data_IF_907951247900
#
_entry.id   IF_907951247900
#
_cell.length_a   1.000
_cell.length_b   1.000
_cell.length_c   1.000
_cell.angle_alpha   90.00
_cell.angle_beta   90.00
_cell.angle_gamma   90.00
#
_symmetry.space_group_name_H-M   'P 1'
#
loop_
_entity.id
_entity.type
_entity.pdbx_description
1 polymer ?
#
# COMPACT_ATOMS: atom_id res chain seq x y z
N UNK A 1 -20.97 19.67 -4.27
CA UNK A 1 -19.58 20.18 -3.34
C UNK A 1 -20.06 20.62 -1.33
N UNK A 2 -20.38 21.81 -1.79
CA UNK A 2 -21.51 22.37 -0.72
C UNK A 2 -21.54 22.28 0.71
N UNK A 3 -22.61 20.89 0.26
CA UNK A 3 -23.21 20.03 1.19
C UNK A 3 -22.42 18.80 2.11
N UNK A 4 -21.33 18.95 1.57
CA UNK A 4 -20.07 17.47 1.92
C UNK A 4 -18.53 18.32 2.39
N UNK A 5 -18.39 19.32 1.63
CA UNK A 5 -17.19 20.38 1.74
C UNK A 5 -17.59 21.85 1.36
N UNK A 6 -17.49 22.85 2.47
CA UNK A 6 -17.45 24.20 2.16
C UNK A 6 -16.07 25.02 2.42
N UNK A 7 -15.89 25.92 1.42
CA UNK A 7 -14.76 26.91 1.18
C UNK A 7 -15.23 27.82 0.72
N UNK A 8 -14.99 29.22 0.81
CA UNK A 8 -15.05 30.33 -0.26
C UNK A 8 -14.12 30.14 -1.30
N UNK A 9 -12.73 30.18 -1.02
CA UNK A 9 -11.80 29.18 -2.21
C UNK A 9 -12.30 28.74 -3.18
N UNK A 10 -12.77 27.62 -2.87
CA UNK A 10 -13.50 26.60 -3.83
C UNK A 10 -14.04 27.00 -4.93
N UNK A 11 -13.77 26.70 -5.80
CA UNK A 11 -14.22 27.06 -6.95
C UNK A 11 -15.48 25.71 -7.84
N UNK A 12 -15.15 25.00 -7.48
CA UNK A 12 -16.09 23.46 -7.81
C UNK A 12 -15.67 22.31 -7.42
N UNK A 13 -15.88 21.64 -7.98
CA UNK A 13 -14.95 19.66 -7.68
C UNK A 13 -15.72 18.72 -7.62
N UNK A 14 -14.96 17.41 -7.69
CA UNK A 14 -16.14 15.98 -8.32
C UNK A 14 -15.87 15.51 -7.12
N UNK A 15 -17.46 14.45 -7.34
CA UNK A 15 -17.21 13.82 -5.57
C UNK A 15 -17.60 12.25 -6.25
N UNK A 16 -16.06 11.17 -5.92
CA UNK A 16 -16.95 10.08 -5.86
C UNK A 16 -16.90 9.19 -5.15
N UNK A 17 -18.73 9.26 -5.34
CA UNK A 17 -19.47 8.28 -3.86
C UNK A 17 -19.11 7.09 -3.69
N UNK A 18 -18.42 6.58 -4.52
CA UNK A 18 -17.75 5.10 -4.86
C UNK A 18 -16.59 4.81 -3.76
N UNK A 19 -15.88 5.95 -3.59
CA UNK A 19 -14.47 6.39 -3.09
C UNK A 19 -15.12 5.86 -1.40
N UNK A 20 -13.87 5.60 -0.84
CA UNK A 20 -13.68 5.26 0.62
C UNK A 20 -12.31 4.84 1.14
N UNK A 21 -12.56 4.97 2.65
CA UNK A 21 -10.71 5.02 3.08
C UNK A 21 -10.90 3.35 3.57
N UNK A 22 -9.79 2.66 3.42
CA UNK A 22 -9.59 1.53 3.92
C UNK A 22 -8.62 1.63 4.98
N UNK A 23 -9.02 0.73 6.00
CA UNK A 23 -7.97 0.94 7.39
C UNK A 23 -7.09 -0.37 6.39
N UNK A 24 -5.75 -0.30 5.92
CA UNK A 24 -4.85 -0.52 5.38
C UNK A 24 -4.32 -2.10 6.26
N UNK A 25 -3.97 -1.76 7.36
CA UNK A 25 -3.45 -3.02 8.79
C UNK A 25 -4.16 -4.02 8.84
N UNK A 26 -5.40 -3.33 9.14
CA UNK A 26 -6.70 -4.98 8.93
C UNK A 26 -7.10 -5.31 8.12
N UNK A 27 -6.79 -4.51 6.52
CA UNK A 27 -7.28 -5.39 5.10
C UNK A 27 -5.44 -6.64 5.18
N UNK A 28 -4.94 -6.21 5.23
CA UNK A 28 -3.62 -6.65 5.77
C UNK A 28 -3.30 -8.27 6.35
N UNK A 29 -4.07 -8.05 7.51
CA UNK A 29 -3.88 -8.64 8.54
C UNK A 29 -4.82 -9.83 8.16
N UNK A 30 -6.17 -9.42 7.74
CA UNK A 30 -7.20 -10.35 7.56
C UNK A 30 -6.94 -11.11 6.27
N UNK A 31 -6.34 -10.54 5.16
CA UNK A 31 -5.73 -11.33 3.55
C UNK A 31 -4.65 -12.44 3.91
N UNK A 32 -3.43 -12.04 5.15
CA UNK A 32 -3.04 -13.35 5.60
C UNK A 32 -3.86 -14.23 6.57
N UNK A 33 -4.28 -13.61 6.84
CA UNK A 33 -5.43 -14.99 7.77
C UNK A 33 -5.98 -15.81 6.86
N UNK A 34 -6.69 -15.22 5.97
CA UNK A 34 -7.24 -16.15 4.97
C UNK A 34 -6.00 -16.93 3.95
N UNK A 35 -5.31 -16.59 3.71
CA UNK A 35 -3.97 -17.35 2.86
C UNK A 35 -3.31 -18.11 3.39
N UNK A 36 -3.50 -18.54 5.09
CA UNK A 36 -2.82 -19.15 6.08
C UNK A 36 -4.19 -20.52 6.26
N UNK A 37 -5.62 -19.83 6.18
CA UNK A 37 -6.52 -20.95 6.51
C UNK A 37 -6.74 -21.35 4.95
N UNK A 38 -6.48 -21.24 4.08
CA UNK A 38 -5.91 -21.95 2.55
C UNK A 38 -5.26 -22.82 2.83
N UNK A 39 -4.10 -22.85 3.76
CA UNK A 39 -2.81 -24.00 3.64
C UNK A 39 -1.73 -23.57 2.94
N UNK A 40 -1.66 -21.81 2.70
CA UNK A 40 -0.69 -21.36 2.49
C UNK A 40 0.71 -21.27 3.69
N UNK A 41 1.57 -21.35 3.40
CA UNK A 41 2.72 -21.27 4.30
C UNK A 41 3.28 -19.83 4.36
N UNK A 42 3.17 -19.18 5.65
CA UNK A 42 4.10 -17.81 5.65
C UNK A 42 5.23 -17.78 6.03
N UNK A 43 6.69 -17.47 5.63
CA UNK A 43 7.77 -16.82 6.42
C UNK A 43 8.15 -15.57 6.48
N UNK A 44 8.15 -15.37 7.94
CA UNK A 44 8.51 -14.20 8.57
C UNK A 44 9.21 -13.92 8.89
N UNK A 45 10.11 -12.43 8.95
CA UNK A 45 11.51 -12.28 9.11
C UNK A 45 12.43 -13.21 8.90
N UNK A 46 12.42 -13.69 7.20
CA UNK A 46 12.82 -14.60 6.12
C UNK A 46 13.31 -13.66 4.84
N UNK A 47 14.26 -12.83 5.20
CA UNK A 47 14.88 -11.97 4.24
C UNK A 47 15.33 -13.17 2.90
N UNK A 48 14.90 -13.10 1.71
CA UNK A 48 15.65 -13.55 0.75
C UNK A 48 16.68 -12.59 0.30
N UNK A 49 18.33 -13.26 0.49
CA UNK A 49 19.27 -13.05 -0.36
C UNK A 49 19.52 -12.67 -1.44
N UNK A 50 19.29 -13.80 -1.76
CA UNK A 50 19.49 -14.39 -3.77
C UNK A 50 18.34 -15.05 -4.35
N UNK A 51 18.36 -14.60 -5.25
CA UNK A 51 17.70 -15.53 -6.46
C UNK A 51 18.56 -15.37 -7.88
N UNK A 52 18.15 -17.13 -7.91
CA UNK A 52 19.18 -17.43 -9.36
C UNK A 52 17.89 -18.38 -10.00
N UNK A 53 18.12 -18.37 -10.96
CA UNK A 53 17.73 -19.25 -11.85
C UNK A 53 18.22 -20.55 -12.30
N UNK A 54 17.87 -21.92 -11.90
CA UNK A 54 18.34 -22.88 -11.68
C UNK A 54 17.48 -23.62 -12.83
N UNK A 55 18.31 -25.20 -13.45
CA UNK A 55 17.83 -25.91 -14.33
C UNK A 55 16.30 -26.10 -14.47
N UNK A 56 15.28 -26.21 -12.76
CA UNK A 56 14.03 -26.02 -13.15
C UNK A 56 13.72 -25.10 -11.68
N UNK A 57 13.22 -23.94 -12.19
CA UNK A 57 12.95 -22.88 -11.11
C UNK A 57 13.79 -21.80 -10.76
N UNK A 58 13.80 -21.66 -9.63
CA UNK A 58 14.54 -20.45 -8.92
C UNK A 58 14.57 -21.27 -7.21
N UNK A 59 15.89 -20.87 -7.18
CA UNK A 59 16.65 -21.05 -5.40
C UNK A 59 16.77 -20.08 -4.71
N UNK A 60 15.98 -19.84 -3.90
CA UNK A 60 15.96 -18.49 -3.36
C UNK A 60 16.90 -18.70 -1.56
N UNK A 61 17.77 -18.23 -1.50
CA UNK A 61 18.67 -18.41 -0.45
C UNK A 61 18.01 -17.38 0.92
N UNK A 62 17.80 -18.11 1.62
CA UNK A 62 17.89 -17.31 2.83
C UNK A 62 19.10 -17.72 3.89
N UNK A 63 19.19 -16.72 5.19
CA UNK A 63 20.03 -16.93 6.35
C UNK A 63 19.68 -18.12 7.10
N UNK A 64 18.22 -19.03 7.11
CA UNK A 64 18.36 -20.09 7.86
C UNK A 64 17.52 -21.34 6.61
N UNK A 65 18.09 -21.29 5.31
CA UNK A 65 18.11 -22.59 4.62
C UNK A 65 17.49 -22.05 3.34
N UNK A 66 17.06 -22.95 1.99
CA UNK A 66 17.47 -22.23 0.71
C UNK A 66 15.75 -23.10 0.05
N UNK A 67 14.87 -22.34 -0.55
CA UNK A 67 13.36 -22.29 -1.39
C UNK A 67 13.89 -22.67 -2.57
N UNK A 68 13.12 -24.25 -3.18
CA UNK A 68 13.30 -24.28 -4.82
C UNK A 68 11.57 -24.14 -4.84
N UNK A 69 11.57 -23.11 -6.43
CA UNK A 69 10.60 -22.52 -6.24
C UNK A 69 9.84 -22.62 -8.54
N UNK A 70 9.09 -23.52 -9.50
CA UNK A 70 9.35 -23.02 -10.25
C UNK A 70 8.48 -21.87 -11.10
N UNK A 71 7.78 -21.28 -9.97
CA UNK A 71 7.69 -20.00 -10.51
C UNK A 71 7.87 -19.03 -8.86
N UNK A 72 8.29 -17.39 -9.44
CA UNK A 72 8.28 -16.99 -8.38
C UNK A 72 7.82 -15.07 -8.86
N UNK A 73 6.96 -14.41 -7.90
CA UNK A 73 6.11 -13.18 -7.90
C UNK A 73 7.11 -12.26 -7.18
N UNK A 74 7.91 -11.58 -7.45
CA UNK A 74 8.73 -10.83 -7.39
C UNK A 74 7.64 -9.47 -6.18
N UNK A 75 7.00 -9.49 -5.58
CA UNK A 75 6.16 -8.83 -4.44
C UNK A 75 6.42 -7.89 -3.68
N UNK A 76 7.80 -7.49 -4.02
CA UNK A 76 8.47 -6.86 -2.69
C UNK A 76 8.76 -4.76 -2.36
N UNK A 77 7.80 -4.34 -3.47
CA UNK A 77 7.60 -3.05 -3.40
C UNK A 77 8.58 -2.67 -3.95
N UNK A 78 9.12 -1.53 -2.82
CA UNK A 78 10.48 -0.62 -3.05
C UNK A 78 11.76 -1.19 -3.18
N UNK A 79 12.00 -2.67 -2.60
CA UNK A 79 13.28 -3.36 -2.92
C UNK A 79 13.20 -3.91 -3.82
N UNK A 80 12.48 -3.88 -5.07
CA UNK A 80 12.42 -3.81 -6.65
C UNK A 80 13.60 -3.16 -7.30
N UNK A 81 14.09 -1.76 -6.49
CA UNK A 81 14.53 -0.84 -6.82
C UNK A 81 16.02 -0.98 -6.86
N UNK A 82 16.33 -2.31 -6.01
CA UNK A 82 17.43 -2.63 -5.84
C UNK A 82 17.94 -3.68 -6.55
N UNK A 83 17.14 -4.43 -7.80
CA UNK A 83 17.61 -5.17 -8.48
C UNK A 83 18.08 -4.57 -9.59
N UNK A 84 19.03 -5.12 -10.40
CA UNK A 84 19.67 -4.35 -11.53
C UNK A 84 18.52 -4.22 -12.92
N UNK A 85 18.54 -5.65 -12.89
CA UNK A 85 17.45 -5.44 -14.45
C UNK A 85 15.77 -5.07 -14.03
N UNK A 86 15.49 -4.73 -12.49
CA UNK A 86 13.76 -3.83 -12.78
C UNK A 86 14.40 -2.31 -12.52
N UNK A 87 15.46 -1.87 -11.45
CA UNK A 87 15.89 -0.46 -11.23
C UNK A 87 15.57 0.34 -12.62
N UNK A 88 16.16 0.15 -13.95
CA UNK A 88 15.49 1.10 -14.66
C UNK A 88 14.21 1.92 -14.55
N UNK A 89 13.04 0.95 -14.26
CA UNK A 89 11.59 0.73 -14.43
C UNK A 89 10.94 1.03 -13.39
N UNK A 90 11.62 1.03 -12.05
CA UNK A 90 10.75 1.52 -10.74
C UNK A 90 11.19 2.96 -10.06
N UNK A 91 10.50 3.74 -9.89
CA UNK A 91 10.46 4.99 -9.45
C UNK A 91 9.88 4.76 -8.29
N UNK A 92 10.62 5.57 -6.95
CA UNK A 92 10.37 5.55 -5.42
C UNK A 92 10.17 7.24 -5.68
N UNK A 93 9.33 7.72 -4.67
CA UNK A 93 8.59 8.55 -4.29
C UNK A 93 8.49 8.92 -3.01
N UNK A 94 8.72 9.69 -2.26
CA UNK A 94 8.49 10.14 -0.43
C UNK A 94 6.97 10.63 -0.81
N UNK A 95 6.37 10.38 -0.30
CA UNK A 95 5.03 10.70 0.61
C UNK A 95 4.85 11.03 2.00
N UNK A 96 4.74 11.83 2.09
CA UNK A 96 4.70 12.55 3.57
C UNK A 96 2.66 12.50 4.41
N UNK A 97 2.55 11.29 4.86
CA UNK A 97 1.40 12.10 5.75
C UNK A 97 1.81 12.77 6.98
N UNK A 98 1.10 13.81 7.11
CA UNK A 98 0.18 14.43 8.50
C UNK A 98 -0.58 13.95 9.46
N UNK A 99 -0.23 14.14 10.74
CA UNK A 99 -1.65 13.89 11.23
C UNK A 99 -1.74 14.96 12.50
N UNK A 100 -2.92 16.08 12.28
CA UNK A 100 -3.18 17.05 13.26
C UNK A 100 -4.11 16.23 14.54
N UNK A 101 -4.15 17.14 15.39
CA UNK A 101 -4.60 16.85 16.78
C UNK A 101 -6.70 16.96 16.33
N UNK A 102 -6.94 16.38 17.06
CA UNK A 102 -8.68 16.51 16.43
C UNK A 102 -9.11 18.28 16.62
N UNK A 103 -9.91 18.57 15.22
CA UNK A 103 -9.66 19.99 15.41
C UNK A 103 -11.70 20.12 15.13
N UNK A 104 -12.58 20.04 16.39
CA UNK A 104 -14.02 19.52 15.55
C UNK A 104 -14.52 21.30 14.87
N UNK A 105 -14.39 22.22 15.52
CA UNK A 105 -14.55 23.47 15.29
C UNK A 105 -13.84 23.98 14.14
N UNK A 106 -13.03 23.21 13.04
CA UNK A 106 -12.67 23.69 12.10
C UNK A 106 -13.73 22.67 11.16
N UNK A 107 -13.71 21.50 11.31
CA UNK A 107 -14.58 21.11 10.68
C UNK A 107 -16.00 21.53 11.03
N UNK A 108 -16.52 22.07 11.90
CA UNK A 108 -18.12 22.22 11.67
C UNK A 108 -17.68 23.73 10.76
N UNK A 109 -17.13 24.56 10.73
CA UNK A 109 -17.13 25.65 9.82
C UNK A 109 -17.32 25.48 8.75
N UNK A 110 -16.01 24.43 8.45
CA UNK A 110 -16.23 23.68 6.38
C UNK A 110 -17.14 23.01 6.39
N UNK A 111 -18.09 22.55 7.52
CA UNK A 111 -19.25 21.87 6.68
C UNK A 111 -18.56 20.46 6.45
N UNK A 112 -17.22 20.20 6.74
CA UNK A 112 -17.11 18.73 6.29
C UNK A 112 -17.57 17.43 7.17
N UNK A 113 -18.40 16.98 6.47
CA UNK A 113 -19.55 15.92 7.25
C UNK A 113 -19.17 14.82 6.48
N UNK A 114 -19.26 14.07 7.33
CA UNK A 114 -18.84 12.48 7.03
C UNK A 114 -17.46 11.96 6.98
N UNK A 115 -17.09 10.80 6.55
CA UNK A 115 -15.48 10.26 6.17
C UNK A 115 -15.05 10.49 4.63
N UNK A 116 -15.40 11.08 3.73
CA UNK A 116 -15.05 12.19 2.65
C UNK A 116 -13.51 12.36 2.92
N UNK A 117 -12.81 12.00 2.22
CA UNK A 117 -11.10 12.29 1.73
C UNK A 117 -11.55 13.40 0.82
N UNK A 118 -10.58 14.50 1.15
CA UNK A 118 -10.30 16.20 0.48
C UNK A 118 -9.27 16.16 -0.43
N UNK A 119 -9.16 16.69 -1.62
CA UNK A 119 -7.26 16.16 -2.14
C UNK A 119 -7.71 17.16 -3.75
N UNK A 120 -6.90 18.20 -3.61
CA UNK A 120 -6.41 19.14 -4.85
C UNK A 120 -6.31 18.34 -6.10
N UNK A 121 -7.12 18.69 -7.10
CA UNK A 121 -7.00 18.22 -8.62
C UNK A 121 -5.84 19.18 -8.97
N UNK A 122 -4.52 18.91 -9.38
CA UNK A 122 -3.75 19.40 -9.96
C UNK A 122 -3.36 18.86 -10.70
#
# INVERSE_FOLDING_TARGET
MRQHLWSPIFRGGLLYSEGATVRQGCLAYHLRSEILRRGCTVFEDTLVQRATEVEVGFLRQTPSGDLKATNVVLATNVALAGLPSLRPNVKSFSSYACMSRNVPEAVETHAWRGAAGAADLV
#
